data_IF_517116413025
#
_entry.id   IF_517116413025
#
_cell.length_a   1.000
_cell.length_b   1.000
_cell.length_c   1.000
_cell.angle_alpha   90.00
_cell.angle_beta   90.00
_cell.angle_gamma   90.00
#
_symmetry.space_group_name_H-M   'P 1'
#
loop_
_entity.id
_entity.type
_entity.pdbx_description
1 polymer ?
#
# COMPACT_ATOMS: atom_id res chain seq x y z
N UNK A 1 -31.12 52.83 -7.02
CA UNK A 1 -30.96 51.49 -7.26
C UNK A 1 -29.36 50.94 -7.28
N UNK A 2 -29.23 50.08 -6.36
CA UNK A 2 -27.49 49.62 -6.30
C UNK A 2 -27.34 48.67 -7.28
N UNK A 3 -26.60 48.93 -8.56
CA UNK A 3 -26.37 47.90 -9.07
C UNK A 3 -24.78 47.34 -8.49
N UNK A 4 -25.40 45.99 -7.75
CA UNK A 4 -24.62 45.50 -6.54
C UNK A 4 -24.32 43.89 -7.73
N UNK A 5 -23.64 43.81 -8.61
CA UNK A 5 -22.72 43.37 -9.35
C UNK A 5 -21.72 43.60 -9.77
N UNK A 6 -20.90 44.19 -8.80
CA UNK A 6 -19.28 44.40 -8.79
C UNK A 6 -18.32 42.96 -9.44
N UNK A 7 -18.22 43.27 -10.61
CA UNK A 7 -17.47 42.14 -11.34
C UNK A 7 -17.02 40.89 -10.86
N UNK A 8 -17.68 39.64 -10.31
CA UNK A 8 -17.40 38.41 -10.00
C UNK A 8 -15.48 38.28 -10.52
N UNK A 9 -14.76 38.03 -9.49
CA UNK A 9 -13.48 37.64 -9.69
C UNK A 9 -13.20 36.36 -10.48
N UNK A 10 -12.50 36.69 -11.54
CA UNK A 10 -12.33 35.49 -12.47
C UNK A 10 -12.31 34.36 -11.70
N UNK A 11 -11.47 34.24 -10.50
CA UNK A 11 -11.17 33.35 -9.84
C UNK A 11 -12.65 32.43 -9.27
N UNK A 12 -13.84 33.37 -8.90
CA UNK A 12 -14.87 32.87 -7.42
C UNK A 12 -15.58 32.65 -9.44
N UNK A 13 -15.83 33.64 -10.80
CA UNK A 13 -16.24 32.48 -11.47
C UNK A 13 -16.07 31.15 -12.36
N UNK A 14 -14.48 31.15 -11.74
CA UNK A 14 -14.29 29.49 -12.84
C UNK A 14 -14.54 28.93 -11.57
N UNK A 15 -14.52 29.09 -10.20
CA UNK A 15 -14.82 28.08 -8.97
C UNK A 15 -16.29 27.46 -9.15
N UNK A 16 -17.03 28.62 -9.59
CA UNK A 16 -18.92 28.52 -9.52
C UNK A 16 -18.93 27.75 -10.18
N UNK A 17 -18.55 28.06 -11.69
CA UNK A 17 -18.59 26.63 -12.77
C UNK A 17 -17.70 25.56 -12.33
N UNK A 18 -16.66 25.40 -11.96
CA UNK A 18 -16.10 24.41 -11.77
C UNK A 18 -17.37 23.36 -10.51
N UNK A 19 -17.41 23.84 -9.58
CA UNK A 19 -18.72 23.39 -8.89
C UNK A 19 -20.05 22.82 -9.54
N UNK A 20 -20.40 23.47 -10.42
CA UNK A 20 -21.41 23.26 -11.13
C UNK A 20 -21.33 21.80 -11.97
N UNK A 21 -19.99 21.79 -12.75
CA UNK A 21 -19.19 20.50 -13.15
C UNK A 21 -19.35 19.10 -12.80
N UNK A 22 -18.72 19.53 -10.79
CA UNK A 22 -17.92 18.80 -10.07
C UNK A 22 -19.75 17.55 -9.25
N UNK A 23 -20.27 18.39 -9.48
CA UNK A 23 -22.24 17.85 -9.75
C UNK A 23 -22.59 16.38 -10.38
N UNK A 24 -21.86 16.63 -11.16
CA UNK A 24 -22.01 15.31 -12.74
C UNK A 24 -21.16 14.25 -11.81
N UNK A 25 -20.33 14.55 -11.58
CA UNK A 25 -19.49 13.21 -11.26
C UNK A 25 -20.61 12.04 -10.07
N UNK A 26 -21.40 12.69 -9.01
CA UNK A 26 -22.83 12.05 -8.81
C UNK A 26 -23.80 11.73 -9.20
N UNK A 27 -24.06 12.10 -10.94
CA UNK A 27 -25.19 11.86 -11.34
C UNK A 27 -25.09 10.69 -11.98
N UNK A 28 -25.65 9.38 -11.10
CA UNK A 28 -25.67 7.81 -12.02
C UNK A 28 -25.92 7.76 -13.23
N UNK A 29 -26.91 8.85 -13.81
CA UNK A 29 -27.45 8.77 -15.04
C UNK A 29 -27.22 9.38 -16.10
N UNK A 30 -25.56 10.00 -15.96
CA UNK A 30 -24.58 10.63 -16.53
C UNK A 30 -23.96 9.45 -17.30
N UNK A 31 -23.71 9.73 -18.62
CA UNK A 31 -22.87 8.74 -19.62
C UNK A 31 -21.30 9.13 -19.16
N UNK A 32 -20.69 8.16 -19.64
CA UNK A 32 -18.99 7.97 -19.40
C UNK A 32 -18.67 8.86 -19.81
N UNK A 33 -18.79 9.84 -20.92
CA UNK A 33 -17.61 10.71 -21.71
C UNK A 33 -17.86 11.72 -20.77
N UNK A 34 -19.42 12.27 -20.63
CA UNK A 34 -19.42 13.67 -19.83
C UNK A 34 -18.93 13.15 -18.33
N UNK A 35 -18.92 11.85 -17.53
CA UNK A 35 -18.32 11.74 -16.10
C UNK A 35 -16.49 12.51 -16.42
N UNK A 36 -15.90 11.54 -17.87
CA UNK A 36 -14.74 12.00 -18.07
C UNK A 36 -14.60 12.75 -18.39
N UNK A 37 -15.03 13.64 -19.23
CA UNK A 37 -14.91 15.25 -19.20
C UNK A 37 -15.09 15.74 -17.88
N UNK A 38 -16.01 15.75 -16.69
CA UNK A 38 -15.94 16.03 -15.51
C UNK A 38 -14.67 15.93 -14.84
N UNK A 39 -14.01 14.93 -15.33
CA UNK A 39 -12.67 14.49 -14.41
C UNK A 39 -11.76 14.71 -14.60
N UNK A 40 -11.52 15.58 -16.27
CA UNK A 40 -10.52 16.03 -16.86
C UNK A 40 -10.42 17.49 -16.84
N UNK A 41 -11.38 17.87 -16.41
CA UNK A 41 -11.89 19.27 -15.82
C UNK A 41 -11.29 19.96 -14.50
N UNK A 42 -11.64 18.36 -13.21
CA UNK A 42 -10.96 18.73 -12.00
C UNK A 42 -9.76 18.45 -12.49
N UNK A 43 -8.79 17.24 -12.61
CA UNK A 43 -7.53 17.06 -12.93
C UNK A 43 -6.82 18.62 -13.67
N UNK A 44 -7.25 19.10 -14.53
CA UNK A 44 -6.64 20.69 -14.98
C UNK A 44 -6.88 21.66 -14.06
N UNK A 45 -8.69 21.89 -13.23
CA UNK A 45 -8.51 23.17 -12.45
C UNK A 45 -7.64 23.15 -11.15
N UNK A 46 -6.82 21.39 -10.66
CA UNK A 46 -5.67 21.41 -9.50
C UNK A 46 -4.65 21.86 -10.28
N UNK A 47 -4.06 21.22 -11.38
CA UNK A 47 -2.95 21.30 -12.53
C UNK A 47 -2.84 23.16 -12.40
N UNK A 48 -4.00 23.82 -12.63
CA UNK A 48 -3.87 25.29 -12.35
C UNK A 48 -3.55 26.01 -11.05
N UNK A 49 -3.23 25.11 -9.84
CA UNK A 49 -2.98 25.34 -8.60
C UNK A 49 -4.26 25.47 -7.65
N UNK A 50 -5.12 25.18 -8.22
CA UNK A 50 -6.44 25.30 -7.62
C UNK A 50 -6.86 24.24 -6.30
N UNK A 51 -7.35 24.31 -4.93
CA UNK A 51 -7.88 22.92 -4.86
C UNK A 51 -9.17 22.49 -4.81
N UNK A 52 -9.52 21.31 -4.72
CA UNK A 52 -11.04 21.01 -4.66
C UNK A 52 -11.69 21.18 -3.77
N UNK A 53 -12.63 21.39 -3.53
CA UNK A 53 -13.81 22.17 -2.58
C UNK A 53 -14.20 20.84 -1.75
N UNK A 54 -14.88 20.67 -0.95
CA UNK A 54 -15.58 19.22 0.13
C UNK A 54 -16.52 18.35 -0.90
N UNK A 55 -17.40 19.26 -1.45
CA UNK A 55 -18.28 18.59 -2.10
C UNK A 55 -17.52 18.06 -3.46
N UNK A 56 -16.75 18.32 -3.88
CA UNK A 56 -15.85 17.62 -5.21
C UNK A 56 -15.01 16.61 -4.57
N UNK A 57 -14.68 16.96 -3.53
CA UNK A 57 -14.18 15.29 -2.68
C UNK A 57 -15.00 14.15 -2.67
N UNK A 58 -16.30 14.75 -2.18
CA UNK A 58 -17.35 13.62 -2.17
C UNK A 58 -18.32 13.16 -3.16
N UNK A 59 -17.97 14.09 -4.12
CA UNK A 59 -18.31 13.41 -5.25
C UNK A 59 -17.27 12.42 -6.07
N UNK A 60 -16.14 12.60 -5.72
CA UNK A 60 -15.34 11.51 -5.45
C UNK A 60 -15.58 10.31 -5.28
N UNK A 61 -15.74 10.74 -3.85
CA UNK A 61 -15.86 9.50 -2.99
C UNK A 61 -17.15 8.59 -3.87
N UNK A 62 -18.27 9.47 -4.13
CA UNK A 62 -19.36 8.42 -4.50
C UNK A 62 -18.86 7.80 -5.66
N UNK A 63 -18.40 7.99 -6.71
CA UNK A 63 -17.62 7.32 -7.37
C UNK A 63 -16.63 6.21 -7.17
N UNK A 64 -15.85 6.61 -6.61
CA UNK A 64 -15.06 5.31 -6.27
C UNK A 64 -15.83 4.48 -5.36
N UNK A 65 -17.23 4.63 -4.34
CA UNK A 65 -18.11 3.74 -3.73
C UNK A 65 -18.66 2.55 -4.54
N UNK A 66 -18.79 3.22 -6.00
CA UNK A 66 -19.66 2.52 -7.04
C UNK A 66 -18.43 2.19 -8.25
N UNK A 67 -17.78 1.48 -7.49
CA UNK A 67 -17.05 0.74 -8.86
C UNK A 67 -17.21 0.49 -10.18
N UNK A 68 -18.37 0.00 -10.25
CA UNK A 68 -19.43 -0.57 -11.43
C UNK A 68 -19.50 1.16 -12.81
N UNK A 69 -19.94 2.28 -11.96
CA UNK A 69 -19.68 3.44 -12.59
C UNK A 69 -18.26 3.88 -12.84
N UNK A 70 -17.36 3.26 -12.76
CA UNK A 70 -15.91 3.94 -13.17
C UNK A 70 -15.17 3.02 -14.02
N UNK A 71 -15.68 1.76 -14.69
CA UNK A 71 -15.63 1.23 -15.67
C UNK A 71 -15.37 2.14 -17.09
N UNK A 72 -14.37 1.98 -17.81
CA UNK A 72 -13.53 3.57 -18.86
C UNK A 72 -13.52 5.06 -18.23
N UNK A 73 -13.16 5.06 -16.96
CA UNK A 73 -12.91 6.21 -16.20
C UNK A 73 -11.91 6.09 -15.32
N UNK A 74 -11.80 5.05 -14.76
CA UNK A 74 -10.42 4.70 -13.88
C UNK A 74 -9.08 4.90 -14.02
N UNK A 75 -8.57 5.34 -14.30
CA UNK A 75 -6.86 6.21 -14.63
C UNK A 75 -7.44 7.17 -14.52
N UNK A 76 -8.41 8.17 -15.09
CA UNK A 76 -8.54 9.50 -14.78
C UNK A 76 -8.89 9.67 -13.62
N UNK A 77 -9.71 9.15 -12.94
CA UNK A 77 -10.34 8.83 -11.52
C UNK A 77 -9.29 8.96 -11.00
N UNK A 78 -8.09 8.18 -10.86
CA UNK A 78 -6.96 7.47 -9.63
C UNK A 78 -5.74 8.83 -10.12
N UNK A 79 -5.83 9.02 -11.22
CA UNK A 79 -5.07 10.18 -11.57
C UNK A 79 -5.46 11.70 -10.65
N UNK A 80 -7.17 11.65 -10.83
CA UNK A 80 -7.12 13.30 -9.93
C UNK A 80 -7.01 12.76 -8.76
N UNK A 81 -7.09 11.75 -7.85
CA UNK A 81 -6.72 11.21 -6.39
C UNK A 81 -5.17 11.58 -6.25
N UNK A 82 -4.54 11.28 -6.82
CA UNK A 82 -2.57 11.16 -6.55
C UNK A 82 -2.48 12.64 -6.32
N UNK A 83 -3.15 14.02 -8.01
CA UNK A 83 -2.95 14.76 -8.05
C UNK A 83 -3.48 15.27 -6.57
N UNK A 84 -4.75 15.07 -6.14
CA UNK A 84 -5.44 15.80 -4.70
C UNK A 84 -4.40 15.66 -3.51
N UNK A 85 -3.85 14.31 -4.21
CA UNK A 85 -2.74 13.87 -2.56
C UNK A 85 -1.74 15.05 -2.76
N UNK A 86 -1.00 14.85 -3.64
CA UNK A 86 0.14 15.78 -4.02
C UNK A 86 0.24 16.93 -4.06
N UNK A 87 -1.34 17.75 -4.34
CA UNK A 87 -1.23 19.25 -3.34
C UNK A 87 -1.48 19.14 -1.75
N UNK A 88 -1.07 18.27 -1.24
CA UNK A 88 -1.52 18.15 0.63
C UNK A 88 -3.05 18.76 0.67
N UNK A 89 -4.06 18.24 -0.45
CA UNK A 89 -5.16 17.97 0.56
C UNK A 89 -5.50 16.32 1.10
N UNK A 90 -6.12 16.86 2.48
CA UNK A 90 -6.56 15.73 3.17
C UNK A 90 -7.55 15.10 2.46
N UNK A 91 -7.45 13.67 2.20
CA UNK A 91 -8.47 13.10 1.76
C UNK A 91 -9.79 12.61 3.13
N UNK A 92 -10.99 12.66 2.99
CA UNK A 92 -11.72 12.02 4.05
C UNK A 92 -11.01 10.39 4.51
N UNK A 93 -11.49 9.92 6.06
CA UNK A 93 -10.78 9.01 6.28
C UNK A 93 -11.80 7.78 5.65
N UNK A 94 -12.79 7.78 4.98
CA UNK A 94 -13.21 6.75 4.17
C UNK A 94 -12.90 6.29 2.68
N UNK A 95 -11.86 7.17 2.05
CA UNK A 95 -11.50 7.05 1.29
C UNK A 95 -9.62 6.15 1.32
N UNK A 96 -9.42 6.20 2.78
CA UNK A 96 -8.81 4.73 3.45
C UNK A 96 -9.18 3.15 2.83
N UNK A 97 -10.38 3.43 3.03
CA UNK A 97 -11.31 2.09 3.60
C UNK A 97 -11.34 1.39 2.03
N UNK A 98 -11.89 3.02 1.05
CA UNK A 98 -11.96 2.66 -0.23
C UNK A 98 -10.49 2.04 -1.00
N UNK A 99 -9.37 2.98 -0.67
CA UNK A 99 -8.21 2.32 -1.06
C UNK A 99 -7.96 0.99 -1.22
N UNK A 100 -7.90 0.63 0.36
CA UNK A 100 -8.00 -0.81 0.62
C UNK A 100 -8.60 -1.66 -0.43
N UNK A 101 -9.90 -1.51 -0.68
CA UNK A 101 -10.89 -2.01 -1.44
C UNK A 101 -10.75 -2.05 -2.85
N UNK A 102 -9.88 -1.01 -3.12
CA UNK A 102 -9.67 -0.95 -4.43
C UNK A 102 -8.13 -1.33 -5.37
N UNK A 103 -7.05 -1.98 -4.52
CA UNK A 103 -6.15 -2.50 -4.22
C UNK A 103 -5.98 -3.90 -4.34
N UNK A 104 -7.48 -4.17 -3.79
CA UNK A 104 -7.88 -6.04 -3.68
C UNK A 104 -8.50 -6.29 -5.08
N UNK A 105 -8.84 -4.62 -5.93
CA UNK A 105 -9.78 -5.56 -6.96
C UNK A 105 -8.92 -5.21 -8.35
N UNK A 106 -8.64 -6.31 -8.77
CA UNK A 106 -7.90 -6.63 -9.87
C UNK A 106 -8.28 -5.88 -11.47
N UNK A 107 -9.23 -5.52 -11.67
CA UNK A 107 -9.84 -4.54 -11.94
C UNK A 107 -9.03 -3.10 -12.31
N UNK A 108 -8.18 -2.75 -11.36
CA UNK A 108 -7.71 -0.96 -10.98
C UNK A 108 -6.15 -1.26 -11.02
N UNK A 109 -5.61 -0.18 -11.87
CA UNK A 109 -4.26 -0.15 -11.52
C UNK A 109 -3.55 0.36 -10.78
N UNK A 110 -2.83 -1.47 -10.06
CA UNK A 110 -2.06 -1.53 -9.11
C UNK A 110 -0.78 -0.17 -8.87
N UNK A 111 -0.60 0.35 -10.20
CA UNK A 111 0.77 1.00 -10.12
C UNK A 111 0.82 2.48 -9.06
N UNK A 112 -0.70 2.91 -10.12
CA UNK A 112 -1.63 4.49 -9.56
C UNK A 112 -1.59 4.19 -8.16
N UNK A 113 -2.34 3.23 -7.55
CA UNK A 113 -2.89 2.63 -6.64
C UNK A 113 -1.29 2.57 -5.74
N UNK A 114 -0.48 2.31 -5.50
CA UNK A 114 0.56 2.43 -5.03
C UNK A 114 1.21 3.84 -4.92
N UNK A 115 1.34 4.32 -5.82
CA UNK A 115 2.01 5.62 -5.87
C UNK A 115 1.05 7.01 -5.06
N UNK A 116 -0.34 6.43 -4.97
CA UNK A 116 -1.66 7.37 -4.29
C UNK A 116 -1.08 7.30 -2.74
N UNK A 117 -1.05 5.72 -2.18
CA UNK A 117 -0.35 5.00 -1.16
C UNK A 117 0.96 6.03 -0.43
N UNK A 118 1.99 5.97 -1.77
CA UNK A 118 2.89 6.56 -1.16
C UNK A 118 2.77 7.97 -0.65
N UNK A 119 2.05 8.56 -1.32
CA UNK A 119 2.16 10.54 -1.05
C UNK A 119 1.46 10.47 0.22
N UNK A 120 0.88 9.36 0.69
CA UNK A 120 0.26 10.14 2.00
C UNK A 120 0.85 9.65 3.55
N UNK A 121 0.15 10.04 4.53
CA UNK A 121 1.55 10.16 6.02
C UNK A 121 1.54 8.91 6.30
N UNK A 122 2.53 8.82 7.02
CA UNK A 122 2.96 7.04 7.63
C UNK A 122 2.19 6.61 8.14
N UNK A 123 1.00 7.09 9.24
CA UNK A 123 0.25 6.37 9.57
C UNK A 123 -1.17 6.34 8.83
N UNK A 124 -1.32 7.36 8.03
CA UNK A 124 -2.48 6.72 7.08
C UNK A 124 -1.93 5.43 5.90
N UNK A 125 -0.82 5.53 5.53
CA UNK A 125 -0.30 4.52 4.96
C UNK A 125 0.15 2.84 5.52
N UNK A 126 0.37 3.31 7.11
CA UNK A 126 -0.05 2.01 7.68
C UNK A 126 -1.38 1.41 8.06
N UNK A 127 -1.94 1.97 8.06
CA UNK A 127 -3.41 2.00 8.41
C UNK A 127 -4.06 1.58 6.89
N UNK A 128 -4.11 2.21 5.44
CA UNK A 128 -4.09 1.07 4.77
C UNK A 128 -3.47 -0.04 3.93
N UNK A 129 -2.26 -0.32 4.33
CA UNK A 129 -1.62 -1.45 4.56
C UNK A 129 -1.76 -2.64 5.31
N UNK A 130 -2.50 -2.07 6.45
CA UNK A 130 -3.11 -2.79 7.71
C UNK A 130 -4.37 -3.39 7.24
N UNK A 131 -5.10 -2.60 6.51
CA UNK A 131 -6.02 -3.02 5.99
C UNK A 131 -6.30 -4.14 4.34
N UNK A 132 -5.25 -3.95 3.87
CA UNK A 132 -5.11 -4.68 2.85
C UNK A 132 -4.38 -5.87 3.24
N UNK A 133 -3.68 -5.99 3.90
CA UNK A 133 -3.18 -7.10 5.07
C UNK A 133 -3.91 -7.65 5.33
N UNK A 134 -5.27 -7.51 6.26
CA UNK A 134 -6.15 -7.81 7.30
C UNK A 134 -7.50 -8.72 5.96
N UNK A 135 -7.21 -8.24 4.70
CA UNK A 135 -8.91 -8.01 3.63
C UNK A 135 -8.14 -8.62 2.57
N UNK A 136 -6.35 -9.02 2.17
CA UNK A 136 -5.75 -9.71 1.46
C UNK A 136 -6.26 -10.90 1.52
N UNK A 137 -7.42 -11.94 0.60
CA UNK A 137 -7.22 -12.68 0.34
C UNK A 137 -5.93 -13.19 -0.92
N UNK A 138 -5.83 -14.42 -1.56
CA UNK A 138 -4.43 -15.25 -1.62
C UNK A 138 -3.92 -14.19 -2.75
N UNK A 139 -4.57 -13.50 -3.73
CA UNK A 139 -3.96 -12.44 -4.86
C UNK A 139 -2.48 -11.33 -4.56
N UNK A 140 -2.82 -11.09 -3.27
CA UNK A 140 -2.00 -9.77 -3.21
C UNK A 140 -0.37 -10.89 -2.85
N UNK A 141 -0.94 -11.87 -2.10
CA UNK A 141 0.40 -13.00 -1.07
C UNK A 141 1.04 -14.26 -2.38
N UNK A 142 -0.27 -13.94 -3.76
CA UNK A 142 0.52 -15.12 -4.84
C UNK A 142 1.47 -14.03 -5.67
N UNK A 143 1.30 -12.75 -5.68
CA UNK A 143 1.91 -11.36 -6.44
C UNK A 143 2.95 -10.83 -5.81
N UNK A 144 3.83 -11.67 -4.99
CA UNK A 144 4.51 -10.98 -3.97
C UNK A 144 5.46 -9.46 -5.25
N UNK A 145 6.26 -9.91 -5.79
CA UNK A 145 6.84 -9.32 -6.48
C UNK A 145 5.98 -8.28 -6.85
N UNK A 146 4.36 -7.74 -7.32
CA UNK A 146 3.87 -6.84 -7.29
C UNK A 146 3.74 -6.20 -6.41
N UNK A 147 3.15 -6.61 -5.22
CA UNK A 147 2.90 -6.34 -4.12
C UNK A 147 4.13 -5.77 -3.13
N UNK A 148 5.21 -6.44 -3.45
CA UNK A 148 6.59 -5.74 -2.57
C UNK A 148 6.04 -4.56 -1.57
N UNK A 149 6.25 -3.81 -2.45
CA UNK A 149 6.51 -2.14 -2.18
C UNK A 149 5.55 -1.64 -1.26
N UNK A 150 4.32 -2.55 -1.15
CA UNK A 150 3.31 -2.57 -0.35
C UNK A 150 3.99 -2.61 1.25
N UNK A 151 4.13 -3.78 1.15
CA UNK A 151 4.69 -4.88 2.33
C UNK A 151 5.65 -4.34 2.80
N UNK A 152 6.93 -3.89 1.99
CA UNK A 152 7.62 -3.00 2.72
C UNK A 152 7.30 -2.11 3.57
N UNK A 153 6.82 -0.73 2.94
CA UNK A 153 6.46 0.32 3.79
C UNK A 153 5.20 0.16 4.79
N UNK A 154 4.55 -1.55 4.91
CA UNK A 154 3.86 -1.80 5.96
C UNK A 154 4.76 -1.77 6.99
N UNK A 155 5.73 -2.60 6.71
CA UNK A 155 6.72 -2.71 7.86
C UNK A 155 7.59 -2.18 8.50
N UNK A 156 7.54 -0.90 7.29
CA UNK A 156 8.61 0.53 7.80
C UNK A 156 7.66 1.59 8.66
N UNK A 157 6.25 1.17 8.29
CA UNK A 157 5.52 1.95 9.34
C UNK A 157 4.65 0.56 10.69
N UNK A 158 5.41 0.14 10.94
CA UNK A 158 4.85 -0.84 12.13
C UNK A 158 3.88 -1.89 11.83
N UNK A 159 2.98 -2.53 10.30
CA UNK A 159 1.95 -2.99 10.56
C UNK A 159 2.11 -4.43 11.00
N UNK A 160 1.08 -4.94 11.70
CA UNK A 160 1.48 -6.46 12.29
C UNK A 160 0.67 -7.36 10.64
N UNK A 161 1.78 -8.14 10.50
CA UNK A 161 1.51 -9.42 9.83
C UNK A 161 0.03 -10.15 10.27
N UNK A 162 -0.44 -10.34 9.13
CA UNK A 162 -1.64 -11.12 9.98
C UNK A 162 -1.47 -12.21 9.60
N UNK A 163 -1.98 -13.59 10.51
CA UNK A 163 -2.03 -14.66 10.35
C UNK A 163 -1.74 -15.66 8.64
N UNK A 164 -2.39 -15.49 8.20
CA UNK A 164 -2.96 -15.54 6.31
C UNK A 164 -1.11 -14.79 5.73
N UNK A 165 -0.71 -13.86 6.17
CA UNK A 165 0.60 -13.47 5.56
C UNK A 165 1.79 -14.61 5.99
N UNK A 166 1.72 -15.02 7.30
CA UNK A 166 2.79 -15.45 8.11
C UNK A 166 2.64 -16.60 7.45
N UNK A 167 1.81 -17.62 7.47
CA UNK A 167 1.36 -19.25 6.44
C UNK A 167 2.46 -18.71 5.14
N UNK A 168 1.75 -17.80 4.44
CA UNK A 168 2.02 -17.16 3.40
C UNK A 168 3.62 -17.48 2.97
N UNK A 169 4.08 -16.26 4.47
CA UNK A 169 5.86 -16.06 3.85
C UNK A 169 6.36 -17.47 4.26
N UNK A 170 5.72 -18.21 5.00
CA UNK A 170 6.25 -19.64 5.53
C UNK A 170 6.47 -20.31 4.30
N UNK A 171 5.26 -20.93 3.57
CA UNK A 171 5.08 -21.40 2.45
C UNK A 171 6.41 -20.74 1.21
N UNK A 172 6.63 -19.99 0.79
CA UNK A 172 7.44 -19.16 0.21
C UNK A 172 9.16 -19.32 0.59
N UNK A 173 9.13 -18.99 1.81
CA UNK A 173 10.41 -19.61 2.29
C UNK A 173 10.61 -20.98 2.74
N UNK A 174 10.10 -22.21 2.71
CA UNK A 174 10.30 -23.23 2.68
C UNK A 174 10.11 -23.71 1.31
N UNK A 175 9.52 -23.26 0.18
CA UNK A 175 9.20 -23.55 -1.24
C UNK A 175 10.21 -23.70 -1.68
N UNK A 176 10.55 -25.17 -3.09
CA UNK A 176 11.73 -25.52 -3.54
C UNK A 176 11.56 -25.19 -5.14
N UNK A 177 10.26 -24.45 -5.48
CA UNK A 177 10.17 -24.20 -6.53
C UNK A 177 10.98 -22.71 -6.84
N UNK A 178 11.75 -22.42 -8.06
CA UNK A 178 13.11 -21.44 -8.36
C UNK A 178 12.14 -20.09 -8.08
N UNK A 179 10.97 -20.39 -9.20
CA UNK A 179 10.54 -19.18 -9.15
C UNK A 179 9.68 -18.06 -7.73
N UNK A 180 9.54 -19.06 -6.90
CA UNK A 180 8.78 -19.01 -5.52
C UNK A 180 10.13 -18.25 -4.99
N UNK A 181 11.22 -18.97 -4.93
CA UNK A 181 12.66 -18.76 -3.87
C UNK A 181 13.01 -17.67 -4.33
N UNK A 182 12.97 -17.10 -5.24
CA UNK A 182 13.24 -15.58 -5.42
C UNK A 182 12.45 -14.01 -4.82
N UNK A 183 11.47 -15.00 -4.34
CA UNK A 183 10.79 -13.63 -3.55
C UNK A 183 11.30 -13.70 -1.86
N UNK A 184 12.29 -14.80 -1.72
CA UNK A 184 12.52 -15.20 -0.40
C UNK A 184 13.30 -13.85 0.34
N UNK A 185 14.18 -13.22 -0.32
CA UNK A 185 15.16 -12.22 -0.44
C UNK A 185 13.95 -10.92 -0.19
N UNK A 186 13.03 -10.31 -0.60
CA UNK A 186 12.15 -9.57 -0.20
C UNK A 186 11.12 -9.87 0.84
N UNK A 187 10.75 -11.15 0.72
CA UNK A 187 10.29 -11.70 2.72
C UNK A 187 11.03 -11.08 3.92
N UNK A 188 12.34 -11.50 3.46
CA UNK A 188 13.71 -11.24 4.33
C UNK A 188 13.92 -9.66 4.40
N UNK A 189 13.84 -8.50 3.74
CA UNK A 189 13.45 -7.44 3.84
C UNK A 189 12.34 -7.17 4.65
N UNK A 190 11.44 -7.47 4.60
CA UNK A 190 9.75 -7.07 5.03
C UNK A 190 9.86 -7.43 6.47
N UNK A 191 10.11 -8.48 6.54
CA UNK A 191 10.42 -9.34 7.83
C UNK A 191 12.09 -9.06 8.88
N UNK A 192 12.70 -7.94 8.40
CA UNK A 192 13.77 -6.83 8.78
C UNK A 192 13.67 -5.97 9.05
N UNK A 193 12.20 -5.56 8.32
CA UNK A 193 11.78 -4.20 9.00
C UNK A 193 10.63 -3.83 10.30
N UNK A 194 10.30 -4.94 10.18
CA UNK A 194 9.52 -5.39 11.47
C UNK A 194 10.18 -5.42 12.34
N UNK A 195 11.09 -6.65 12.37
CA UNK A 195 12.21 -6.85 13.76
C UNK A 195 12.99 -5.86 14.03
N UNK A 196 12.97 -4.61 13.11
CA UNK A 196 13.58 -3.09 13.43
C UNK A 196 12.60 -2.10 14.14
N UNK A 197 11.54 -1.81 13.77
CA UNK A 197 10.41 -1.32 14.32
C UNK A 197 9.89 -1.53 15.25
N UNK A 198 9.45 -3.30 15.46
CA UNK A 198 8.43 -3.40 16.60
C UNK A 198 9.48 -4.29 17.61
N UNK A 199 10.68 -4.80 17.57
CA UNK A 199 11.68 -5.39 18.35
C UNK A 199 10.87 -6.39 18.24
N UNK A 200 9.70 -7.26 17.66
CA UNK A 200 8.84 -8.43 18.08
C UNK A 200 8.55 -8.78 16.95
N UNK A 201 8.72 -9.69 16.78
CA UNK A 201 7.87 -11.12 15.96
C UNK A 201 7.35 -11.80 16.30
N UNK A 202 6.05 -12.32 15.93
CA UNK A 202 5.21 -13.51 16.03
C UNK A 202 5.89 -15.04 16.05
N UNK A 203 5.81 -15.77 17.15
CA UNK A 203 6.39 -16.88 18.10
C UNK A 203 6.63 -17.98 16.29
N UNK A 204 5.30 -18.30 15.52
CA UNK A 204 5.11 -19.03 14.41
C UNK A 204 6.73 -18.59 13.16
N UNK A 205 6.65 -17.15 13.11
CA UNK A 205 7.68 -16.25 12.18
C UNK A 205 9.14 -16.77 12.52
N UNK A 206 8.99 -16.42 13.61
CA UNK A 206 10.65 -17.02 14.18
C UNK A 206 10.74 -18.22 13.82
N UNK A 207 9.80 -19.24 14.57
CA UNK A 207 10.24 -20.66 14.36
C UNK A 207 10.39 -21.26 13.20
N UNK A 208 9.96 -20.54 11.89
CA UNK A 208 9.92 -20.42 10.66
C UNK A 208 10.90 -19.99 10.36
N UNK A 209 11.61 -19.18 10.70
CA UNK A 209 13.17 -18.31 10.35
C UNK A 209 14.28 -19.36 10.67
N UNK A 210 14.13 -19.56 11.71
CA UNK A 210 14.60 -21.38 12.04
C UNK A 210 14.83 -22.41 11.22
N UNK A 211 14.14 -22.81 11.17
CA UNK A 211 13.56 -23.89 9.91
C UNK A 211 14.43 -23.24 9.00
N UNK A 212 14.03 -22.09 8.16
CA UNK A 212 14.84 -21.59 6.74
C UNK A 212 15.96 -21.72 6.53
N UNK A 213 16.64 -21.51 7.73
CA UNK A 213 18.18 -21.22 8.24
C UNK A 213 18.64 -22.77 7.66
N UNK A 214 17.88 -24.12 8.20
CA UNK A 214 18.45 -25.05 8.19
C UNK A 214 18.36 -26.10 6.54
N UNK A 215 17.68 -25.19 5.88
CA UNK A 215 17.90 -25.80 4.29
C UNK A 215 18.47 -24.74 3.26
N UNK A 216 19.00 -23.62 3.24
CA UNK A 216 19.23 -22.42 2.91
C UNK A 216 20.75 -22.02 2.27
N UNK A 217 21.18 -21.04 1.49
CA UNK A 217 22.78 -20.80 1.29
C UNK A 217 23.29 -19.77 1.78
N UNK A 218 24.37 -19.61 1.88
CA UNK A 218 25.21 -18.54 3.28
C UNK A 218 24.24 -17.05 3.05
N UNK A 219 23.86 -16.64 2.31
CA UNK A 219 22.88 -15.42 2.16
C UNK A 219 21.75 -15.34 2.85
N UNK A 220 20.91 -16.24 3.03
CA UNK A 220 19.94 -16.78 3.82
C UNK A 220 20.10 -16.36 5.47
N UNK A 221 21.51 -17.41 5.37
CA UNK A 221 22.03 -17.10 7.00
C UNK A 221 22.08 -16.13 7.93
N UNK A 222 22.71 -15.08 6.90
CA UNK A 222 23.39 -13.75 7.41
C UNK A 222 21.84 -12.95 7.01
N UNK A 223 20.74 -13.17 6.45
CA UNK A 223 19.54 -12.26 6.43
C UNK A 223 19.12 -12.55 7.65
N UNK A 224 18.38 -14.21 7.90
CA UNK A 224 18.06 -14.36 9.36
C UNK A 224 18.85 -14.31 10.25
N UNK A 225 19.83 -13.84 10.93
CA UNK A 225 20.80 -13.56 11.49
C UNK A 225 20.56 -12.19 11.75
N UNK A 226 20.72 -11.05 10.40
CA UNK A 226 20.24 -10.14 10.71
C UNK A 226 18.93 -9.72 11.29
N UNK A 227 18.02 -10.04 11.40
CA UNK A 227 16.32 -10.26 11.40
C UNK A 227 16.47 -9.95 13.02
N UNK A 228 17.11 -11.59 13.59
CA UNK A 228 16.84 -12.13 14.61
C UNK A 228 17.52 -11.04 15.55
N UNK A 229 18.81 -10.55 15.50
CA UNK A 229 19.45 -9.23 16.60
C UNK A 229 18.56 -8.23 16.25
N UNK A 230 17.72 -7.89 16.15
CA UNK A 230 16.87 -6.79 16.08
C UNK A 230 15.96 -6.98 17.09
N UNK A 231 15.64 -8.47 17.52
CA UNK A 231 14.57 -8.61 18.94
C UNK A 231 15.09 -9.29 20.01
N UNK A 232 15.12 -8.03 20.95
CA UNK A 232 16.11 -8.50 22.28
C UNK A 232 15.43 -9.67 23.62
N UNK A 233 14.30 -9.95 22.74
CA UNK A 233 13.20 -10.91 23.94
C UNK A 233 13.98 -12.42 22.91
N UNK A 234 14.40 -12.62 21.97
CA UNK A 234 14.32 -13.03 21.33
C UNK A 234 15.51 -14.61 21.64
N UNK A 235 14.76 -15.94 21.91
CA UNK A 235 15.39 -16.85 22.49
C UNK A 235 15.39 -17.70 21.73
N UNK A 236 16.82 -18.62 21.47
CA UNK A 236 16.72 -19.76 20.13
C UNK A 236 16.35 -20.97 20.85
N UNK A 237 16.23 -21.56 19.96
CA UNK A 237 15.64 -22.80 20.50
C UNK A 237 16.92 -23.81 20.60
N UNK A 238 16.50 -25.12 21.35
CA UNK A 238 17.87 -25.82 21.39
C UNK A 238 18.42 -26.30 19.92
N UNK A 239 17.38 -26.77 19.46
CA UNK A 239 17.96 -27.42 17.75
C UNK A 239 18.48 -25.92 17.02
N UNK A 240 18.05 -25.23 17.14
CA UNK A 240 18.48 -23.82 16.52
C UNK A 240 20.12 -23.76 16.72
N UNK A 241 20.21 -23.66 17.85
CA UNK A 241 21.57 -23.34 18.58
C UNK A 241 22.65 -25.08 18.33
N UNK A 242 22.80 -26.00 18.18
CA UNK A 242 23.05 -26.93 17.52
C UNK A 242 23.22 -26.58 15.88
N UNK A 243 22.38 -26.09 15.08
CA UNK A 243 22.75 -26.15 14.06
C UNK A 243 23.89 -24.28 13.66
N UNK A 244 23.50 -23.43 14.40
CA UNK A 244 23.88 -22.44 14.58
C UNK A 244 26.00 -22.84 14.60
N UNK A 245 26.16 -23.57 15.79
CA UNK A 245 27.64 -24.42 16.03
C UNK A 245 27.77 -24.88 14.82
N UNK A 246 27.17 -25.83 14.11
CA UNK A 246 27.49 -26.25 12.89
C UNK A 246 28.02 -25.58 11.82
N UNK A 247 27.13 -24.08 11.55
CA UNK A 247 27.45 -23.33 10.57
C UNK A 247 28.78 -22.77 10.82
N UNK A 248 29.06 -22.27 12.40
CA UNK A 248 30.12 -21.69 12.71
C UNK A 248 31.23 -22.25 12.51
N UNK A 249 31.32 -23.65 12.79
CA UNK A 249 32.50 -24.17 12.43
C UNK A 249 32.86 -24.94 11.14
N UNK A 250 31.88 -24.89 9.96
CA UNK A 250 32.22 -24.75 8.77
C UNK A 250 32.42 -23.67 8.05
N UNK A 251 31.92 -22.71 8.12
CA UNK A 251 31.82 -20.97 7.65
C UNK A 251 32.43 -20.41 8.90
N UNK A 252 33.85 -20.38 9.64
CA UNK A 252 34.49 -18.89 10.46
C UNK A 252 33.87 -17.46 9.87
N UNK A 253 33.77 -17.29 8.72
CA UNK A 253 33.93 -16.06 8.08
C UNK A 253 32.23 -14.71 8.60
N UNK A 254 31.45 -16.08 9.70
CA UNK A 254 30.17 -15.26 10.08
C UNK A 254 30.32 -14.70 11.48
N UNK A 255 31.83 -15.02 12.07
CA UNK A 255 32.46 -14.14 13.25
C UNK A 255 33.01 -12.65 12.98
N UNK A 256 32.98 -12.35 11.85
CA UNK A 256 33.93 -11.14 11.41
C UNK A 256 32.82 -10.03 11.30
#
# INVERSE_FOLDING_TARGET
MITKYEKISPYIFKRIQFEIFSKHLRDPTMNVENKKLAINNCLQFIRDGYKLSINTIESLEYLLKNSFNMKDIEEETLQLMELVVRNGQKLPPIFLNLLSRLTNDSRFNKGILIEIIKLLSNDTQALITQEILDNSEHELLNNLTESYEIFLKGAQNGCKLTKTTINRFEEILQSQDKIIRNQRLDIMKILKNLAINKQTLEEDVIECLEKTMKGDGETMHKSILNILKYLPTYKPSTEFLIYLQDILERHPLYLQ
#
